data_IF_082500429867
#
_entry.id   IF_082500429867
#
_cell.length_a   1.000
_cell.length_b   1.000
_cell.length_c   1.000
_cell.angle_alpha   90.00
_cell.angle_beta   90.00
_cell.angle_gamma   90.00
#
_symmetry.space_group_name_H-M   'P 1'
#
loop_
_entity.id
_entity.type
_entity.pdbx_description
1 polymer ?
#
# COMPACT_ATOMS: atom_id res chain seq x y z
N UNK A 1 23.28 39.15 -45.87
CA UNK A 1 23.84 38.13 -44.49
C UNK A 1 23.14 39.16 -43.63
N UNK A 2 22.30 38.22 -42.35
CA UNK A 2 21.70 37.08 -42.49
C UNK A 2 20.96 37.68 -41.38
N UNK A 3 19.48 36.90 -41.96
CA UNK A 3 18.20 36.91 -40.65
C UNK A 3 18.26 35.50 -40.74
N UNK A 4 18.95 34.44 -39.91
CA UNK A 4 18.44 32.90 -40.14
C UNK A 4 19.12 32.47 -38.39
N UNK A 5 19.27 33.69 -37.60
CA UNK A 5 19.11 32.75 -36.17
C UNK A 5 18.12 33.28 -35.06
N UNK A 6 17.52 33.85 -35.22
CA UNK A 6 16.08 33.82 -34.43
C UNK A 6 15.19 33.10 -35.04
N UNK A 7 14.92 32.32 -36.08
CA UNK A 7 13.83 31.49 -36.24
C UNK A 7 14.11 29.96 -35.92
N UNK A 8 15.26 29.33 -35.61
CA UNK A 8 15.91 27.99 -35.32
C UNK A 8 15.29 28.21 -33.34
N UNK A 9 15.19 28.92 -32.52
CA UNK A 9 14.98 28.89 -31.01
C UNK A 9 13.67 28.76 -30.93
N UNK A 10 12.43 29.23 -31.49
CA UNK A 10 11.13 28.99 -31.19
C UNK A 10 10.58 28.14 -31.98
N UNK A 11 10.94 27.58 -33.15
CA UNK A 11 10.22 25.91 -33.96
C UNK A 11 10.89 24.86 -32.35
N UNK A 12 12.12 25.07 -31.72
CA UNK A 12 12.53 24.55 -30.35
C UNK A 12 11.91 24.02 -29.39
N UNK A 13 11.33 25.19 -29.08
CA UNK A 13 10.67 25.31 -27.90
C UNK A 13 8.84 25.21 -28.03
N UNK A 14 8.54 25.06 -29.47
CA UNK A 14 7.42 24.39 -29.76
C UNK A 14 7.23 23.09 -29.68
N UNK A 15 8.16 22.50 -29.98
CA UNK A 15 8.13 20.81 -30.23
C UNK A 15 8.86 20.16 -28.58
N UNK A 16 8.46 20.88 -27.82
CA UNK A 16 9.17 20.30 -26.58
C UNK A 16 7.80 20.15 -25.53
N UNK A 17 7.23 20.32 -26.28
CA UNK A 17 5.10 20.31 -25.77
C UNK A 17 4.46 19.36 -25.65
N UNK A 18 5.06 18.49 -26.97
CA UNK A 18 4.60 17.70 -27.79
C UNK A 18 4.87 16.00 -27.21
N UNK A 19 5.16 15.65 -26.07
CA UNK A 19 5.12 14.40 -25.53
C UNK A 19 3.92 13.83 -24.68
N UNK A 20 3.13 14.38 -25.26
CA UNK A 20 1.07 13.66 -24.87
C UNK A 20 1.54 12.86 -26.07
N UNK A 21 2.27 11.20 -25.89
CA UNK A 21 1.93 10.70 -27.18
C UNK A 21 1.27 9.46 -26.48
N UNK A 22 -0.09 9.93 -26.49
CA UNK A 22 -1.17 9.04 -27.03
C UNK A 22 -2.22 10.10 -27.60
N UNK A 23 -2.55 9.29 -29.27
CA UNK A 23 -3.10 9.70 -30.14
C UNK A 23 -2.87 10.95 -30.89
N UNK A 24 -1.56 10.35 -32.21
CA UNK A 24 -1.14 11.41 -32.67
C UNK A 24 -2.51 11.76 -33.68
N UNK A 25 -2.89 13.55 -33.96
CA UNK A 25 -3.67 13.94 -34.53
C UNK A 25 -4.09 13.78 -35.79
N UNK A 26 -3.31 12.38 -36.57
CA UNK A 26 -3.85 12.03 -38.24
C UNK A 26 -4.93 11.18 -38.46
N UNK A 27 -5.74 10.48 -37.31
CA UNK A 27 -6.64 9.65 -37.43
C UNK A 27 -7.81 9.37 -36.32
N UNK A 28 -8.60 10.39 -35.78
CA UNK A 28 -9.37 11.12 -34.51
C UNK A 28 -10.51 9.83 -34.77
N UNK A 29 -11.03 9.12 -35.61
CA UNK A 29 -12.27 8.37 -35.28
C UNK A 29 -12.27 7.72 -34.33
N UNK A 30 -10.81 6.98 -33.67
CA UNK A 30 -10.95 5.74 -32.98
C UNK A 30 -10.47 6.02 -31.62
N UNK A 31 -10.00 7.33 -31.42
CA UNK A 31 -9.41 7.69 -30.16
C UNK A 31 -10.46 7.97 -29.12
N UNK A 32 -10.20 7.94 -28.06
CA UNK A 32 -11.22 7.80 -26.73
C UNK A 32 -10.76 8.71 -25.85
N UNK A 33 -10.95 9.60 -25.03
CA UNK A 33 -10.62 9.90 -23.59
C UNK A 33 -11.32 9.72 -22.32
N UNK A 34 -10.36 9.35 -21.77
CA UNK A 34 -10.45 8.76 -20.11
C UNK A 34 -10.61 10.06 -19.28
N UNK A 35 -11.51 10.28 -18.39
CA UNK A 35 -11.74 11.41 -17.06
C UNK A 35 -11.67 10.80 -15.93
N UNK A 36 -10.50 10.24 -15.17
CA UNK A 36 -10.69 10.02 -13.83
C UNK A 36 -11.11 10.43 -12.61
N UNK A 37 -11.70 10.13 -12.22
CA UNK A 37 -12.26 10.40 -10.77
C UNK A 37 -11.89 9.31 -9.91
N UNK A 38 -11.31 9.89 -8.59
CA UNK A 38 -10.57 9.25 -7.35
C UNK A 38 -11.48 9.14 -6.30
N UNK A 39 -12.22 8.07 -5.80
CA UNK A 39 -12.80 7.79 -4.67
C UNK A 39 -12.20 7.15 -3.96
N UNK A 40 -11.88 7.67 -2.20
CA UNK A 40 -11.10 6.51 -1.79
C UNK A 40 -12.39 6.19 -0.44
N UNK A 41 -12.37 4.76 0.13
CA UNK A 41 -13.19 4.10 0.85
C UNK A 41 -12.56 3.57 1.82
N UNK A 42 -13.61 3.19 3.08
CA UNK A 42 -12.70 3.00 3.71
C UNK A 42 -13.46 0.89 3.59
N UNK A 43 -12.88 0.25 4.33
CA UNK A 43 -13.27 -1.63 4.28
C UNK A 43 -14.76 -1.87 4.98
N UNK A 44 -15.59 -0.97 4.82
CA UNK A 44 -16.83 -1.12 4.71
C UNK A 44 -17.69 -0.54 3.34
N UNK A 45 -16.78 0.26 3.01
CA UNK A 45 -17.28 1.12 1.41
C UNK A 45 -17.63 2.76 1.86
N UNK A 46 -17.73 3.03 3.13
CA UNK A 46 -17.93 4.66 3.63
C UNK A 46 -16.77 5.23 3.30
N UNK A 47 -17.25 6.48 2.33
CA UNK A 47 -16.59 7.48 1.74
C UNK A 47 -15.01 7.88 2.76
N UNK A 48 -14.14 8.04 2.25
CA UNK A 48 -13.13 9.15 2.48
C UNK A 48 -12.01 10.01 2.64
N UNK A 49 -13.02 10.27 0.89
CA UNK A 49 -12.28 10.89 -0.20
C UNK A 49 -11.93 12.58 0.73
N UNK A 50 -13.16 13.36 1.26
CA UNK A 50 -12.83 14.08 1.53
C UNK A 50 -12.36 14.60 3.54
N UNK A 51 -11.50 13.34 3.66
CA UNK A 51 -10.69 13.19 4.96
C UNK A 51 -9.16 13.19 4.63
N UNK A 52 -8.82 13.23 3.51
CA UNK A 52 -7.69 13.57 3.45
C UNK A 52 -6.88 12.17 3.41
N UNK A 53 -7.29 11.31 3.84
CA UNK A 53 -6.63 9.66 4.01
C UNK A 53 -5.78 9.50 2.49
N UNK A 54 -6.42 9.62 1.48
CA UNK A 54 -5.41 9.04 0.27
C UNK A 54 -5.05 10.71 -0.45
N UNK A 55 -3.34 10.85 -0.12
CA UNK A 55 -2.90 12.07 0.11
C UNK A 55 -1.83 12.50 -1.67
N UNK A 56 -1.54 11.23 -1.64
CA UNK A 56 -0.70 10.80 -3.53
C UNK A 56 -1.93 9.76 -4.15
N UNK A 57 -1.51 9.39 -5.68
CA UNK A 57 -1.71 8.44 -5.89
C UNK A 57 -1.20 8.29 -7.27
N UNK A 58 -0.75 6.83 -7.74
CA UNK A 58 0.04 6.99 -9.10
C UNK A 58 -0.93 5.56 -9.99
N UNK A 59 -0.95 6.36 -10.90
CA UNK A 59 -1.99 5.18 -12.18
C UNK A 59 -0.99 4.73 -12.93
N UNK A 60 -1.21 3.48 -12.88
CA UNK A 60 -0.11 2.37 -13.96
C UNK A 60 -0.92 1.81 -14.94
N UNK A 61 -0.46 2.33 -16.12
CA UNK A 61 -1.73 1.80 -17.56
C UNK A 61 -1.12 -0.02 -17.81
N UNK A 62 -2.06 -0.95 -18.14
CA UNK A 62 -1.73 -1.45 -18.66
C UNK A 62 -2.39 -2.61 -20.25
N UNK A 63 -2.12 -3.28 -20.92
CA UNK A 63 -2.81 -3.77 -21.94
C UNK A 63 -2.72 -5.28 -22.00
N UNK A 64 -3.37 -5.81 -23.02
CA UNK A 64 -2.94 -7.21 -22.96
C UNK A 64 -1.35 -7.59 -23.15
N UNK A 65 -0.40 -6.79 -24.03
CA UNK A 65 0.65 -7.18 -23.66
C UNK A 65 1.34 -6.54 -22.80
N UNK A 66 0.86 -5.67 -21.50
CA UNK A 66 1.60 -6.00 -20.51
C UNK A 66 1.74 -4.35 -19.80
N UNK A 67 2.25 -3.74 -19.28
CA UNK A 67 2.87 -2.65 -18.67
C UNK A 67 3.03 -1.59 -19.96
N UNK A 68 2.32 -0.18 -20.37
CA UNK A 68 2.45 0.21 -20.94
C UNK A 68 3.50 1.89 -20.61
N UNK A 69 2.84 2.72 -19.71
CA UNK A 69 3.40 3.64 -19.10
C UNK A 69 2.68 3.83 -17.46
N UNK A 70 2.53 5.03 -16.76
CA UNK A 70 2.65 5.71 -15.92
C UNK A 70 1.37 7.22 -16.40
N UNK A 71 0.38 7.16 -16.00
CA UNK A 71 -0.18 8.33 -16.11
C UNK A 71 0.00 9.07 -14.90
N UNK A 72 1.11 10.50 -15.16
CA UNK A 72 0.97 11.54 -14.70
C UNK A 72 -0.14 11.57 -13.32
N UNK A 73 -0.10 11.31 -12.18
CA UNK A 73 -1.54 11.91 -11.18
C UNK A 73 -0.89 12.96 -10.32
N UNK A 74 -1.60 14.27 -10.74
CA UNK A 74 -1.90 14.92 -9.50
C UNK A 74 -3.59 15.28 -9.07
N UNK A 75 -3.50 14.81 -7.74
CA UNK A 75 -4.70 14.71 -7.13
C UNK A 75 -5.79 15.22 -7.06
N UNK A 76 -5.35 16.79 -7.07
CA UNK A 76 -5.69 18.14 -7.55
C UNK A 76 -5.91 18.37 -9.09
N UNK A 77 -6.25 17.39 -9.72
CA UNK A 77 -6.98 17.83 -10.99
C UNK A 77 -7.48 16.61 -11.99
N UNK A 78 -8.19 16.98 -12.62
CA UNK A 78 -9.05 15.93 -13.57
C UNK A 78 -8.04 14.74 -14.09
N UNK A 79 -7.84 13.98 -14.03
CA UNK A 79 -6.57 13.22 -14.63
C UNK A 79 -6.96 12.85 -16.32
N UNK A 80 -6.45 13.30 -16.87
CA UNK A 80 -7.32 12.62 -18.58
C UNK A 80 -6.47 11.71 -19.05
N UNK A 81 -6.63 10.95 -20.16
CA UNK A 81 -5.38 10.53 -20.55
C UNK A 81 -6.39 9.59 -21.58
N UNK A 82 -5.89 9.76 -23.39
CA UNK A 82 -6.51 8.82 -24.32
C UNK A 82 -5.95 7.58 -24.38
N UNK A 83 -6.64 6.92 -25.18
CA UNK A 83 -5.78 5.39 -25.90
C UNK A 83 -7.16 5.31 -26.80
N UNK A 84 -6.88 4.32 -27.81
CA UNK A 84 -7.56 3.44 -28.72
C UNK A 84 -8.87 2.57 -27.81
N UNK A 85 -10.06 3.30 -28.80
CA UNK A 85 -11.19 2.78 -28.07
C UNK A 85 -11.64 1.10 -28.33
N UNK A 86 -10.81 0.68 -29.20
CA UNK A 86 -10.23 -0.96 -29.31
C UNK A 86 -9.79 -1.85 -28.48
N UNK A 87 -9.10 -0.74 -27.50
CA UNK A 87 -8.29 -1.80 -26.77
C UNK A 87 -8.76 -2.04 -25.30
N UNK A 88 -8.62 -3.12 -24.70
CA UNK A 88 -8.77 -3.34 -23.58
C UNK A 88 -7.47 -2.96 -22.52
N UNK A 89 -8.04 -1.81 -21.54
CA UNK A 89 -7.25 -1.64 -20.84
C UNK A 89 -6.97 -1.89 -19.38
N UNK A 90 -6.26 -1.94 -18.67
CA UNK A 90 -6.39 -1.73 -17.17
C UNK A 90 -5.41 -0.79 -16.98
N UNK A 91 -5.92 -0.01 -15.62
CA UNK A 91 -5.62 1.09 -14.85
C UNK A 91 -5.61 -0.40 -13.41
N UNK A 92 -4.15 0.32 -12.89
CA UNK A 92 -3.72 -0.04 -11.46
C UNK A 92 -3.50 1.08 -10.73
N UNK A 93 -4.25 1.34 -9.76
CA UNK A 93 -3.71 2.64 -8.65
C UNK A 93 -3.32 2.72 -7.42
N UNK A 94 -2.25 2.75 -6.94
CA UNK A 94 -1.55 3.40 -5.88
C UNK A 94 -0.79 4.35 -5.13
N UNK A 95 -2.02 4.11 -4.05
CA UNK A 95 -2.58 5.40 -3.31
C UNK A 95 -1.07 5.61 -1.97
N UNK A 96 -0.85 7.11 -1.41
CA UNK A 96 0.21 6.71 -0.44
C UNK A 96 1.10 5.93 -0.56
N UNK A 97 1.73 5.47 -1.62
CA UNK A 97 3.26 4.77 -1.88
C UNK A 97 4.36 5.60 -1.41
N UNK A 98 5.37 5.40 -0.34
CA UNK A 98 6.58 6.33 0.40
C UNK A 98 7.24 5.45 0.13
N UNK A 99 8.59 6.13 -0.23
CA UNK A 99 9.93 5.09 -0.69
C UNK A 99 10.61 4.80 0.29
N UNK A 100 10.51 5.39 1.48
CA UNK A 100 11.55 5.26 2.60
C UNK A 100 11.05 3.94 2.96
N UNK A 101 9.52 3.20 3.04
CA UNK A 101 9.11 2.39 3.44
C UNK A 101 8.61 0.83 2.56
N UNK A 102 8.71 1.09 0.99
CA UNK A 102 8.65 0.67 -0.09
C UNK A 102 9.41 0.70 -1.23
N UNK A 103 9.90 -0.33 -1.62
CA UNK A 103 10.66 -0.32 -3.16
C UNK A 103 9.53 -0.10 -4.22
N UNK A 104 9.55 0.95 -5.29
CA UNK A 104 8.96 0.69 -6.28
C UNK A 104 9.54 0.89 -7.23
N UNK A 105 10.29 -0.08 -8.16
CA UNK A 105 10.94 0.01 -9.17
C UNK A 105 10.83 0.36 -10.67
N UNK A 106 11.15 0.82 -11.47
CA UNK A 106 10.99 0.92 -12.87
C UNK A 106 10.07 -0.07 -13.62
N UNK A 107 8.72 0.02 -14.11
CA UNK A 107 8.18 -1.36 -14.81
C UNK A 107 8.54 -1.28 -16.24
N UNK A 108 9.45 -1.71 -16.73
CA UNK A 108 9.52 -1.99 -18.13
C UNK A 108 8.37 -2.03 -19.26
N UNK A 109 8.60 -1.32 -19.94
CA UNK A 109 7.39 -1.76 -20.81
C UNK A 109 7.12 -3.15 -21.69
N UNK A 110 6.06 -3.63 -21.44
CA UNK A 110 5.35 -4.95 -21.59
C UNK A 110 5.80 -5.90 -20.76
N UNK A 111 5.92 -5.23 -19.56
CA UNK A 111 5.92 -6.23 -18.26
C UNK A 111 4.59 -6.95 -17.89
N UNK A 112 4.30 -7.88 -17.90
CA UNK A 112 3.28 -8.30 -16.87
C UNK A 112 2.87 -8.12 -16.13
N UNK A 113 1.37 -7.75 -15.57
CA UNK A 113 0.58 -7.58 -14.62
C UNK A 113 0.94 -8.12 -13.11
N UNK A 114 0.98 -9.41 -13.44
CA UNK A 114 1.48 -10.19 -12.49
C UNK A 114 3.10 -10.02 -12.00
N UNK A 115 3.89 -9.60 -12.98
CA UNK A 115 5.29 -10.00 -12.22
C UNK A 115 6.03 -7.87 -11.95
N UNK A 116 4.89 -7.19 -12.26
CA UNK A 116 5.06 -5.97 -11.35
C UNK A 116 4.45 -5.84 -10.30
N UNK A 117 5.53 -5.43 -9.32
CA UNK A 117 5.39 -5.83 -7.87
C UNK A 117 5.58 -4.17 -7.04
N UNK A 118 5.31 -4.26 -5.93
CA UNK A 118 6.13 -3.11 -4.80
C UNK A 118 6.55 -3.80 -3.79
N UNK A 119 7.83 -3.75 -3.39
CA UNK A 119 8.66 -4.49 -2.46
C UNK A 119 8.81 -3.49 -0.72
N UNK A 120 8.55 -4.28 -0.17
CA UNK A 120 8.97 -3.94 1.38
C UNK A 120 10.84 -3.61 1.48
N UNK A 121 10.78 -2.30 1.91
CA UNK A 121 12.21 -2.22 2.23
C UNK A 121 13.03 -2.29 3.46
N UNK A 122 13.68 -3.28 3.21
CA UNK A 122 14.86 -3.64 5.23
C UNK A 122 15.51 -2.50 5.50
N UNK A 123 15.40 -2.82 6.81
CA UNK A 123 16.50 -2.14 7.81
C UNK A 123 17.99 -2.19 7.32
N UNK A 124 18.69 -1.73 8.05
CA UNK A 124 20.19 -1.81 8.15
C UNK A 124 20.63 -3.04 8.75
N UNK A 125 19.43 -3.53 9.60
CA UNK A 125 19.76 -5.28 10.15
C UNK A 125 18.58 -6.34 9.53
N UNK A 126 18.20 -5.64 8.22
CA UNK A 126 17.51 -6.93 7.89
C UNK A 126 16.40 -7.15 8.25
N UNK A 127 15.35 -6.08 8.94
CA UNK A 127 14.24 -6.30 9.06
C UNK A 127 13.33 -5.28 8.34
N UNK A 128 12.20 -5.86 7.77
CA UNK A 128 11.12 -5.14 6.96
C UNK A 128 10.76 -3.98 7.70
N UNK A 129 10.45 -3.07 7.18
CA UNK A 129 10.07 -1.68 7.48
C UNK A 129 8.32 -1.96 7.40
N UNK A 130 7.36 -1.73 8.59
CA UNK A 130 6.17 -1.17 8.61
C UNK A 130 5.66 -0.03 7.24
N UNK A 131 4.96 -0.68 6.75
CA UNK A 131 4.39 0.16 5.97
C UNK A 131 3.75 1.74 5.69
N UNK A 132 2.95 2.24 5.18
CA UNK A 132 2.08 3.63 5.34
C UNK A 132 0.59 2.88 4.72
N UNK A 133 -0.42 3.83 4.97
CA UNK A 133 -1.58 3.94 5.03
C UNK A 133 -1.89 4.05 3.10
N UNK A 134 -1.65 2.56 2.50
CA UNK A 134 -1.76 2.34 1.43
C UNK A 134 -2.39 2.31 0.57
N UNK A 135 -2.94 2.43 -0.28
CA UNK A 135 -4.74 2.68 -0.99
C UNK A 135 -4.35 1.99 -2.49
N UNK A 136 -5.18 1.03 -2.75
CA UNK A 136 -5.15 0.05 -4.11
C UNK A 136 -6.50 0.27 -4.85
N UNK A 137 -6.40 0.88 -6.21
CA UNK A 137 -7.43 0.29 -6.86
C UNK A 137 -7.35 -0.86 -8.10
N UNK A 138 -7.50 -1.47 -8.52
CA UNK A 138 -7.61 -2.30 -10.17
C UNK A 138 -9.19 -1.99 -10.88
N UNK A 139 -8.77 -1.45 -12.04
CA UNK A 139 -10.12 -1.17 -13.01
C UNK A 139 -9.61 -1.32 -14.41
N UNK A 140 -10.59 -2.48 -14.87
CA UNK A 140 -10.69 -2.75 -16.01
C UNK A 140 -11.64 -2.45 -16.94
N UNK A 141 -11.34 -1.68 -17.89
CA UNK A 141 -11.97 -0.64 -19.14
C UNK A 141 -12.02 -1.82 -20.55
N UNK A 142 -13.20 -1.96 -20.65
CA UNK A 142 -13.62 -2.46 -22.25
C UNK A 142 -14.37 -1.83 -23.05
N UNK A 143 -13.91 -1.12 -23.65
CA UNK A 143 -14.85 -0.19 -24.96
C UNK A 143 -15.36 -0.37 -26.10
N UNK A 144 -16.71 -1.06 -25.91
CA UNK A 144 -17.08 -1.42 -27.28
C UNK A 144 -18.46 -0.56 -28.08
N UNK A 145 -18.97 0.38 -27.31
CA UNK A 145 -19.90 1.61 -27.80
C UNK A 145 -19.92 2.56 -27.20
N UNK A 146 -19.12 3.51 -26.92
CA UNK A 146 -18.73 4.95 -26.54
C UNK A 146 -18.59 5.88 -28.15
N UNK A 147 -19.50 6.26 -28.40
CA UNK A 147 -19.61 7.55 -29.53
C UNK A 147 -17.96 8.05 -29.85
N UNK A 148 -16.95 8.10 -30.83
CA UNK A 148 -15.92 8.77 -30.96
C UNK A 148 -16.46 10.16 -30.58
N UNK A 149 -15.21 11.05 -29.63
CA UNK A 149 -15.08 12.40 -29.37
C UNK A 149 -16.12 12.70 -28.24
N UNK A 150 -16.54 11.31 -27.42
CA UNK A 150 -17.03 11.84 -26.09
C UNK A 150 -16.05 11.14 -24.93
N UNK A 151 -15.80 11.69 -23.76
CA UNK A 151 -14.95 11.56 -22.51
C UNK A 151 -15.42 10.78 -22.08
N UNK A 152 -15.07 9.78 -21.76
CA UNK A 152 -15.58 8.88 -20.78
C UNK A 152 -15.36 8.85 -18.95
N UNK A 153 -15.84 9.36 -18.20
CA UNK A 153 -15.61 9.06 -16.48
C UNK A 153 -15.74 8.21 -16.08
N UNK A 154 -14.48 7.93 -15.34
CA UNK A 154 -14.21 6.79 -15.11
C UNK A 154 -13.88 6.63 -13.57
N UNK A 155 -14.77 5.96 -12.12
CA UNK A 155 -14.33 6.54 -11.04
C UNK A 155 -13.54 5.36 -10.46
N UNK A 156 -12.65 5.44 -9.63
CA UNK A 156 -11.68 5.01 -9.18
C UNK A 156 -11.91 4.73 -7.50
N UNK A 157 -12.05 3.47 -7.54
CA UNK A 157 -12.38 3.27 -6.19
C UNK A 157 -11.50 2.79 -5.12
N UNK A 158 -10.36 3.77 -4.69
CA UNK A 158 -9.51 3.13 -3.71
C UNK A 158 -9.75 2.29 -2.74
N UNK A 159 -9.63 1.63 -2.20
CA UNK A 159 -9.85 0.79 -1.09
C UNK A 159 -8.20 0.62 -0.25
N UNK A 160 -8.28 0.53 1.10
CA UNK A 160 -6.95 0.44 2.02
C UNK A 160 -6.48 -0.51 1.53
N UNK A 161 -5.62 -0.89 1.16
CA UNK A 161 -4.62 -2.56 1.10
C UNK A 161 -4.02 -2.57 2.43
N UNK A 162 -3.41 -1.67 3.02
CA UNK A 162 -2.58 -1.88 4.45
C UNK A 162 -3.77 -2.43 5.44
N UNK A 163 -3.09 -3.35 6.35
CA UNK A 163 -3.74 -3.40 7.80
C UNK A 163 -2.81 -3.18 8.76
N UNK A 164 -3.83 -2.83 9.97
CA UNK A 164 -3.29 -1.91 10.70
C UNK A 164 -2.95 -3.18 12.13
N UNK A 165 -2.01 -3.17 12.90
CA UNK A 165 -1.70 -3.66 14.21
C UNK A 165 -1.28 -2.50 16.03
N UNK A 166 -1.97 -3.58 16.25
CA UNK A 166 -0.99 -2.80 17.95
C UNK A 166 -1.25 -4.04 18.73
N UNK A 167 -0.18 -3.94 19.50
CA UNK A 167 0.53 -5.23 20.60
C UNK A 167 0.50 -4.63 21.98
N UNK A 168 0.04 -5.24 22.60
CA UNK A 168 0.48 -5.15 24.40
C UNK A 168 0.42 -6.34 25.00
N UNK A 169 1.43 -5.92 25.73
CA UNK A 169 1.94 -7.19 27.09
C UNK A 169 0.94 -6.62 28.28
N UNK A 170 1.06 -7.55 29.42
CA UNK A 170 0.49 -7.11 30.63
C UNK A 170 0.93 -8.54 31.02
N UNK A 171 1.78 -7.81 32.44
CA UNK A 171 2.49 -8.72 33.53
C UNK A 171 3.52 -9.44 33.02
N UNK A 172 4.07 -9.00 32.06
CA UNK A 172 5.50 -9.76 31.28
C UNK A 172 6.29 -10.08 32.12
N UNK A 173 6.97 -9.37 33.33
CA UNK A 173 7.91 -9.47 34.36
C UNK A 173 7.37 -10.40 35.07
N UNK A 174 6.46 -11.02 35.35
CA UNK A 174 6.18 -12.05 36.00
C UNK A 174 6.77 -13.65 35.41
N UNK A 175 6.92 -14.09 33.97
CA UNK A 175 7.71 -14.58 33.38
C UNK A 175 8.52 -14.68 32.94
N UNK A 176 9.08 -13.30 32.79
CA UNK A 176 10.58 -13.03 31.95
C UNK A 176 10.95 -11.51 32.94
N UNK A 177 11.26 -12.08 34.02
CA UNK A 177 11.86 -11.10 34.65
C UNK A 177 12.77 -9.72 34.12
N UNK A 178 12.36 -8.13 34.23
CA UNK A 178 12.98 -7.45 33.91
C UNK A 178 14.41 -7.38 33.82
N UNK A 179 15.37 -7.43 33.15
CA UNK A 179 16.80 -7.03 33.55
C UNK A 179 17.46 -5.49 33.04
N UNK A 180 16.47 -4.79 33.01
CA UNK A 180 16.92 -3.24 32.45
C UNK A 180 17.56 -3.38 30.88
N UNK A 181 17.18 -4.57 30.67
CA UNK A 181 17.02 -4.69 28.40
C UNK A 181 16.16 -4.36 28.02
N UNK A 182 15.54 -3.96 27.14
CA UNK A 182 14.32 -3.67 27.11
C UNK A 182 13.83 -4.86 25.78
N UNK A 183 12.65 -5.30 25.84
CA UNK A 183 11.89 -6.55 24.98
C UNK A 183 11.35 -5.56 23.53
N UNK A 184 12.15 -6.63 22.12
CA UNK A 184 11.73 -6.40 21.04
C UNK A 184 10.54 -7.18 20.13
N UNK A 185 9.69 -6.88 19.40
CA UNK A 185 9.11 -7.33 19.49
C UNK A 185 9.15 -7.87 17.16
N UNK A 186 9.02 -8.95 16.84
CA UNK A 186 9.30 -9.15 15.40
C UNK A 186 7.65 -9.74 14.86
N UNK A 187 7.28 -9.45 14.29
CA UNK A 187 6.21 -9.55 13.30
C UNK A 187 6.46 -10.02 12.25
N UNK A 188 5.80 -11.48 11.88
CA UNK A 188 5.64 -12.39 10.81
C UNK A 188 4.31 -12.54 10.32
N UNK A 189 4.47 -13.54 9.03
CA UNK A 189 3.50 -14.24 8.28
C UNK A 189 2.43 -13.53 7.27
N UNK A 190 3.40 -12.60 6.79
CA UNK A 190 2.76 -12.07 5.29
C UNK A 190 3.67 -12.07 4.32
N UNK A 191 3.41 -11.62 2.92
CA UNK A 191 4.32 -11.88 1.89
C UNK A 191 5.20 -10.50 2.15
N UNK A 192 6.29 -10.55 1.82
CA UNK A 192 7.56 -9.33 1.48
C UNK A 192 6.92 -8.20 -0.15
N UNK A 193 5.87 -8.67 -0.87
CA UNK A 193 5.79 -7.90 -1.84
C UNK A 193 4.62 -7.91 -1.91
N UNK A 194 3.76 -6.97 -2.91
CA UNK A 194 2.58 -7.43 -3.33
C UNK A 194 2.55 -6.70 -4.86
N UNK A 195 2.06 -7.52 -5.67
CA UNK A 195 2.48 -7.49 -7.19
C UNK A 195 0.82 -6.65 -7.72
N UNK A 196 1.25 -5.81 -8.79
CA UNK A 196 -0.35 -5.61 -9.39
C UNK A 196 -1.92 -5.29 -9.31
N UNK A 197 -1.77 -7.34 -9.46
CA UNK A 197 -3.52 -7.74 -9.54
C UNK A 197 -3.42 -7.94 -7.77
N UNK A 198 -2.87 -7.26 -7.06
CA UNK A 198 -3.21 -6.76 -5.78
C UNK A 198 -3.07 -8.16 -4.54
N UNK A 199 -1.80 -8.98 -5.23
CA UNK A 199 -1.64 -9.92 -4.35
C UNK A 199 -0.78 -10.18 -3.49
N UNK A 200 -0.36 -10.38 -2.17
CA UNK A 200 0.55 -10.49 -1.57
C UNK A 200 1.41 -11.95 -1.90
N UNK A 201 3.50 -11.69 -1.96
CA UNK A 201 3.54 -12.55 -2.35
C UNK A 201 5.11 -12.50 -1.60
N UNK A 202 5.57 -12.91 -2.15
CA UNK A 202 7.08 -13.23 -1.58
C UNK A 202 7.69 -14.39 -0.43
N UNK A 203 9.10 -13.94 0.42
CA UNK A 203 9.01 -14.71 1.20
C UNK A 203 8.00 -14.01 2.87
N UNK A 204 7.99 -14.97 3.60
CA UNK A 204 7.98 -13.94 4.67
C UNK A 204 8.42 -13.12 5.57
N UNK A 205 7.92 -12.28 4.93
CA UNK A 205 8.59 -10.45 5.91
C UNK A 205 8.67 -10.92 7.72
N UNK A 206 9.60 -9.83 8.12
CA UNK A 206 9.70 -9.73 9.57
C UNK A 206 9.81 -8.65 9.99
N UNK A 207 8.68 -7.82 10.63
CA UNK A 207 8.50 -6.31 10.61
C UNK A 207 8.83 -6.26 12.03
N UNK A 208 9.77 -5.33 12.33
CA UNK A 208 10.00 -4.74 13.78
C UNK A 208 9.81 -3.92 14.31
N UNK A 209 8.59 -3.74 14.45
CA UNK A 209 7.90 -2.34 14.98
C UNK A 209 8.44 -1.93 16.23
N UNK A 210 8.29 -0.74 16.22
CA UNK A 210 8.55 0.57 17.22
C UNK A 210 7.44 -0.25 18.67
N UNK A 211 8.61 -0.28 19.82
CA UNK A 211 8.52 -1.25 20.24
C UNK A 211 8.63 -0.38 21.98
N UNK A 212 7.97 -0.11 22.92
CA UNK A 212 8.95 0.35 24.18
C UNK A 212 7.92 -0.30 25.16
N UNK A 213 8.78 -0.43 26.38
CA UNK A 213 8.71 -1.07 27.50
C UNK A 213 8.21 0.04 28.77
N UNK A 214 7.17 0.04 29.34
CA UNK A 214 6.64 1.17 30.72
C UNK A 214 7.31 1.00 31.76
N UNK A 215 7.36 1.06 32.95
CA UNK A 215 7.92 1.05 33.98
C UNK A 215 7.63 0.14 34.84
N UNK A 216 6.53 -0.89 34.27
CA UNK A 216 5.65 -1.79 35.23
C UNK A 216 7.03 -3.26 33.54
N UNK A 217 7.28 -3.28 32.84
CA UNK A 217 8.30 -4.23 32.19
C UNK A 217 7.43 -4.76 30.72
N UNK A 218 6.05 -3.85 30.98
CA UNK A 218 5.37 -4.25 30.04
C UNK A 218 5.93 -3.76 28.46
N UNK A 219 5.65 -4.41 27.25
CA UNK A 219 6.17 -3.97 26.13
C UNK A 219 4.59 -3.78 25.32
N UNK A 220 4.31 -2.65 24.66
CA UNK A 220 3.43 -2.38 23.56
C UNK A 220 4.22 -1.47 22.69
N UNK A 221 3.19 -1.78 21.24
CA UNK A 221 3.86 -0.69 20.06
C UNK A 221 2.65 0.22 19.80
N UNK A 222 3.17 1.09 19.16
CA UNK A 222 1.90 2.47 18.32
C UNK A 222 1.53 1.67 17.12
N UNK A 223 0.49 1.82 16.65
CA UNK A 223 -0.44 1.06 15.90
C UNK A 223 0.69 1.54 14.86
N UNK A 224 0.86 0.33 13.95
CA UNK A 224 1.68 0.52 12.85
C UNK A 224 1.07 -0.25 11.53
N UNK A 225 1.51 -0.50 10.39
CA UNK A 225 1.32 -1.47 9.33
C UNK A 225 2.14 -2.15 8.87
N UNK A 226 1.25 -3.01 8.53
CA UNK A 226 1.57 -4.24 7.68
C UNK A 226 1.39 -4.38 6.39
N UNK A 227 1.82 -5.49 5.08
CA UNK A 227 0.67 -6.28 4.36
C UNK A 227 -0.34 -7.02 4.93
N UNK A 228 -1.32 -6.90 4.39
CA UNK A 228 -2.93 -7.90 4.80
C UNK A 228 -2.08 -9.42 4.65
N UNK A 229 -2.64 -10.13 5.62
CA UNK A 229 -3.09 -11.10 5.54
C UNK A 229 -3.47 -12.07 4.89
N UNK A 230 -2.94 -12.64 4.14
CA UNK A 230 -3.43 -13.65 2.88
C UNK A 230 -5.06 -15.04 3.70
N UNK A 231 -5.58 -15.08 2.80
CA UNK A 231 -6.14 -16.40 2.82
C UNK A 231 -5.46 -17.43 2.97
N UNK A 232 -5.33 -17.90 4.51
CA UNK A 232 -4.56 -19.25 5.05
C UNK A 232 -3.51 -18.98 5.51
N UNK A 233 -2.63 -17.61 5.65
CA UNK A 233 -1.06 -17.78 6.73
C UNK A 233 -1.59 -16.85 7.60
N UNK A 234 -0.97 -16.51 8.27
CA UNK A 234 -1.24 -16.02 9.90
C UNK A 234 -0.27 -15.33 10.16
N UNK A 235 -0.49 -14.86 11.31
CA UNK A 235 0.62 -13.70 12.06
C UNK A 235 1.25 -14.59 13.49
N UNK A 236 2.72 -14.57 13.16
CA UNK A 236 3.64 -14.75 14.20
C UNK A 236 4.06 -13.37 15.12
N UNK A 237 4.29 -13.91 16.78
CA UNK A 237 4.75 -12.40 17.06
C UNK A 237 5.94 -13.50 17.65
N UNK A 238 7.03 -12.81 18.10
CA UNK A 238 8.07 -13.03 18.65
C UNK A 238 8.02 -12.12 19.74
N UNK A 239 8.32 -12.01 21.01
CA UNK A 239 8.99 -11.25 22.15
C UNK A 239 10.31 -11.73 21.68
N UNK A 240 11.38 -10.72 21.66
CA UNK A 240 12.35 -11.08 21.90
C UNK A 240 13.05 -10.15 23.17
N UNK A 241 14.58 -10.56 24.01
CA UNK A 241 15.42 -10.30 24.70
C UNK A 241 16.53 -10.43 24.08
N UNK A 242 17.28 -9.23 23.54
CA UNK A 242 18.44 -9.51 22.81
C UNK A 242 18.05 -9.94 21.78
N UNK A 243 18.84 -11.28 21.40
CA UNK A 243 18.80 -12.23 20.37
C UNK A 243 18.38 -13.63 20.86
N UNK A 244 17.47 -13.82 21.69
CA UNK A 244 16.70 -14.99 22.16
C UNK A 244 15.42 -14.44 22.50
N UNK A 245 14.66 -15.40 21.43
CA UNK A 245 13.06 -15.54 22.00
C UNK A 245 12.61 -15.94 23.24
N UNK A 246 11.86 -15.62 23.65
CA UNK A 246 11.03 -15.51 25.14
C UNK A 246 9.93 -15.94 24.68
N UNK A 247 9.12 -15.48 23.83
CA UNK A 247 7.97 -16.39 23.30
C UNK A 247 7.27 -16.04 21.96
N UNK A 248 6.40 -17.57 21.49
CA UNK A 248 5.80 -17.21 20.12
C UNK A 248 5.01 -17.38 20.32
N UNK A 249 4.07 -16.28 19.99
CA UNK A 249 2.31 -16.11 19.46
C UNK A 249 1.93 -16.33 17.80
N UNK A 250 1.19 -17.61 17.68
CA UNK A 250 0.37 -17.65 16.32
C UNK A 250 -1.13 -17.72 16.45
N UNK A 251 -1.41 -17.81 17.75
CA UNK A 251 -3.26 -18.23 17.97
C UNK A 251 -3.48 -17.11 18.85
N UNK A 252 -4.95 -17.03 19.45
CA UNK A 252 -5.56 -16.71 20.41
C UNK A 252 -6.13 -17.62 21.47
N UNK A 253 -6.55 -17.84 22.24
CA UNK A 253 -6.77 -18.59 23.57
C UNK A 253 -8.12 -19.16 22.92
N UNK A 254 -8.82 -18.98 21.88
CA UNK A 254 -10.03 -19.50 21.20
C UNK A 254 -9.50 -20.37 20.07
N UNK A 255 -8.05 -20.70 19.74
CA UNK A 255 -7.41 -21.10 18.48
C UNK A 255 -7.63 -20.79 17.22
N UNK A 256 -7.78 -19.33 17.17
CA UNK A 256 -8.02 -18.95 15.69
C UNK A 256 -6.60 -18.56 15.82
N UNK A 257 -5.92 -18.46 14.54
CA UNK A 257 -5.39 -17.94 14.07
C UNK A 257 -4.96 -16.43 13.69
N UNK A 258 -3.60 -15.81 14.22
CA UNK A 258 -3.56 -14.12 14.38
C UNK A 258 -3.60 -13.85 12.97
N UNK A 259 -4.26 -12.60 12.23
CA UNK A 259 -4.73 -12.41 10.79
C UNK A 259 -4.85 -10.76 11.45
N UNK A 260 -4.23 -10.31 10.09
CA UNK A 260 -4.72 -8.69 10.51
C UNK A 260 -5.03 -8.64 8.73
N UNK A 261 -6.61 -8.26 8.69
CA UNK A 261 -7.08 -8.18 7.25
C UNK A 261 -6.87 -6.50 6.95
N UNK A 262 -7.08 -6.41 5.33
CA UNK A 262 -6.61 -5.30 4.86
C UNK A 262 -8.19 -4.61 5.35
N UNK A 263 -7.37 -3.19 5.29
CA UNK A 263 -8.34 -1.31 6.03
C UNK A 263 -9.31 -2.05 7.35
N UNK A 264 -8.74 -2.65 8.06
CA UNK A 264 -9.06 -3.17 9.54
C UNK A 264 -7.47 -2.78 10.47
N UNK A 265 -8.11 -2.34 11.83
CA UNK A 265 -7.34 -2.48 12.69
C UNK A 265 -7.06 -3.67 13.70
N UNK A 266 -6.13 -4.10 14.30
CA UNK A 266 -6.23 -5.67 14.60
C UNK A 266 -5.09 -5.38 16.00
N UNK A 267 -6.29 -5.55 17.45
CA UNK A 267 -5.29 -5.33 18.71
C UNK A 267 -5.17 -6.30 19.15
N UNK A 268 -3.71 -6.65 19.65
CA UNK A 268 -3.28 -8.34 20.03
C UNK A 268 -3.38 -7.69 21.55
N UNK A 269 -3.62 -8.11 22.28
CA UNK A 269 -3.06 -8.30 24.02
C UNK A 269 -2.78 -9.93 24.44
N UNK A 270 -1.80 -9.76 25.17
CA UNK A 270 -1.01 -10.67 25.92
C UNK A 270 -0.60 -10.25 27.20
N UNK A 271 -1.59 -11.30 27.83
CA UNK A 271 -1.58 -11.08 29.62
C UNK A 271 -1.03 -12.10 30.15
N UNK A 272 0.19 -12.25 30.49
CA UNK A 272 1.30 -12.93 31.27
C UNK A 272 0.67 -13.40 32.71
N UNK A 273 -0.29 -12.99 32.81
CA UNK A 273 -0.91 -13.50 34.48
C UNK A 273 -1.19 -14.86 34.61
N UNK A 274 -1.53 -14.99 33.77
CA UNK A 274 -1.91 -16.75 33.27
C UNK A 274 -0.90 -17.43 32.81
N UNK A 275 -0.91 -18.81 33.02
CA UNK A 275 0.43 -19.83 32.28
C UNK A 275 -0.72 -20.79 31.84
N UNK A 276 -0.91 -21.24 30.14
CA UNK A 276 -0.23 -19.98 29.48
C UNK A 276 -0.86 -18.89 29.37
N UNK A 277 0.22 -17.68 28.60
CA UNK A 277 -0.58 -16.48 28.73
C UNK A 277 -2.24 -16.56 28.15
N UNK A 278 -3.02 -15.49 28.46
CA UNK A 278 -4.15 -15.55 28.15
C UNK A 278 -3.98 -14.23 26.68
N UNK A 279 -4.10 -14.47 25.58
CA UNK A 279 -4.09 -13.79 24.38
C UNK A 279 -5.72 -13.42 23.72
N UNK A 280 -5.46 -12.67 23.63
CA UNK A 280 -6.94 -11.99 22.76
C UNK A 280 -6.77 -11.03 21.65
N UNK A 281 -7.19 -11.42 20.78
CA UNK A 281 -6.98 -10.66 19.35
C UNK A 281 -8.61 -9.58 18.45
N UNK A 282 -8.68 -8.58 18.87
CA UNK A 282 -9.98 -8.16 18.04
C UNK A 282 -9.49 -7.13 17.03
N UNK A 283 -10.35 -7.41 15.88
CA UNK A 283 -10.15 -6.91 14.51
C UNK A 283 -11.51 -5.88 14.70
N UNK A 284 -11.00 -4.69 14.87
CA UNK A 284 -11.61 -3.76 14.49
C UNK A 284 -12.26 -2.59 13.03
N UNK A 285 -12.97 -1.85 12.93
CA UNK A 285 -12.87 -0.54 11.57
C UNK A 285 -11.75 0.11 12.04
N UNK A 286 -11.19 0.30 11.16
CA UNK A 286 -10.10 1.24 10.98
C UNK A 286 -10.40 2.57 11.53
N UNK A 287 -9.85 2.87 13.01
CA UNK A 287 -9.67 4.47 13.45
C UNK A 287 -8.60 5.03 12.35
N UNK A 288 -9.31 6.41 12.41
CA UNK A 288 -8.73 7.35 12.17
C UNK A 288 -7.65 7.61 13.68
N UNK A 289 -6.44 7.23 13.80
CA UNK A 289 -5.70 7.65 14.82
C UNK A 289 -5.28 9.46 14.37
N UNK A 290 -6.23 10.29 14.55
CA UNK A 290 -5.49 11.58 14.48
C UNK A 290 -4.13 11.29 15.69
N UNK A 291 -3.30 11.42 15.15
CA UNK A 291 -1.86 12.02 15.88
C UNK A 291 -2.36 13.43 16.67
N UNK A 292 -2.66 13.30 18.29
CA UNK A 292 -2.58 14.17 19.05
C UNK A 292 -2.91 13.39 20.07
N UNK A 293 -2.33 13.83 21.10
CA UNK A 293 -1.18 14.44 21.86
C UNK A 293 -0.51 14.20 22.82
N UNK A 294 0.80 14.46 22.79
CA UNK A 294 1.52 14.61 24.10
C UNK A 294 1.72 12.77 25.40
N UNK A 295 2.95 12.63 25.34
CA UNK A 295 3.73 12.19 26.63
C UNK A 295 4.82 12.09 26.36
#
# INVERSE_FOLDING_TARGET
MKPTRIFLFTILYVSLTFLHTSCVREDTGDCIQYVLDMQAVDSNGNDLTATGALQKAEVYLFDEKGFIRKIPADISSDLIFGDDKNKRLTLVVWGNIKEDTLIAPDIPIGTPIEEARLQLREDTEGSHLPITDIFYCKKEVNNTTTRSGQGEYLTLVMERMSASLSIRTKYLTKHCPYNGKPYTLIVRGTGTEVNFTGKIIGKSAGYKPASYTDKQGDVYTLPFRIFPTAQEEYIEIDIYREHEIIYTITQDNNFKKLHAPAGKQTDINIDFHYTPPLITMDVLPWANIHQDTEL
#
